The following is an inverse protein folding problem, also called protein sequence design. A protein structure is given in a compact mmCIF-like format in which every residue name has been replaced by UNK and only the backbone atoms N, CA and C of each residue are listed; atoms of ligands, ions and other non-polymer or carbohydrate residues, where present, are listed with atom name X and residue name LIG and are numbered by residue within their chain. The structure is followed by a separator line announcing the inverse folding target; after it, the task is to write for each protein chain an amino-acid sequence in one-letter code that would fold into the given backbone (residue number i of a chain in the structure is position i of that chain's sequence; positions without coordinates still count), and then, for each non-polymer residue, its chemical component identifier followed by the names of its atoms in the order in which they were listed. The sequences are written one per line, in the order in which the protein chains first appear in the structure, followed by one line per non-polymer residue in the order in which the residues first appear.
data_IF_054832881331
#
_entry.id   IF_054832881331
#
_cell.length_a   1.000
_cell.length_b   1.000
_cell.length_c   1.000
_cell.angle_alpha   90.00
_cell.angle_beta   90.00
_cell.angle_gamma   90.00
#
_symmetry.space_group_name_H-M   'P 1'
#
loop_
_entity.id
_entity.type
_entity.pdbx_description
1 polymer ?
#
# COMPACT_ATOMS: atom_id res chain seq x y z
N UNK A 1 -5.74 -5.16 -19.58
CA UNK A 1 -4.59 -5.82 -19.01
C UNK A 1 -3.83 -4.61 -17.65
N UNK A 2 -4.65 -5.11 -16.30
CA UNK A 2 -4.58 -4.12 -15.71
C UNK A 2 -2.97 -4.47 -15.05
N UNK A 3 -2.18 -3.77 -14.55
CA UNK A 3 -0.63 -4.29 -14.26
C UNK A 3 -0.56 -4.40 -13.31
N UNK A 4 -0.03 -6.11 -12.76
CA UNK A 4 0.07 -6.36 -11.62
C UNK A 4 1.12 -6.27 -10.90
N UNK A 5 1.44 -5.91 -9.66
CA UNK A 5 2.95 -5.68 -8.77
C UNK A 5 2.91 -6.85 -7.82
N UNK A 6 4.28 -6.97 -7.51
CA UNK A 6 4.69 -8.15 -6.72
C UNK A 6 4.99 -7.40 -5.58
N UNK A 7 4.17 -7.55 -4.46
CA UNK A 7 4.46 -7.23 -3.06
C UNK A 7 4.65 -8.61 -2.21
N UNK A 8 4.99 -8.24 -1.09
CA UNK A 8 5.26 -9.20 -0.09
C UNK A 8 4.50 -9.16 1.39
N UNK A 9 3.85 -10.18 1.81
CA UNK A 9 3.55 -9.96 2.77
C UNK A 9 4.38 -10.25 4.00
N UNK A 10 3.62 -10.07 5.19
CA UNK A 10 4.71 -10.14 6.64
C UNK A 10 5.19 -11.48 6.70
N UNK A 11 4.61 -12.76 6.00
CA UNK A 11 4.79 -13.63 6.38
C UNK A 11 5.97 -14.15 5.34
N UNK A 12 6.32 -13.17 4.34
CA UNK A 12 7.48 -13.56 3.39
C UNK A 12 6.69 -13.50 2.35
N UNK A 13 5.12 -14.39 2.15
CA UNK A 13 4.57 -14.69 0.87
C UNK A 13 4.97 -13.43 -0.35
N UNK A 14 4.61 -14.09 -1.24
CA UNK A 14 4.61 -13.07 -2.48
C UNK A 14 3.19 -12.83 -3.09
N UNK A 15 2.85 -11.67 -3.11
CA UNK A 15 1.05 -11.62 -3.59
C UNK A 15 1.10 -10.83 -5.11
N UNK A 16 0.22 -10.63 -5.81
CA UNK A 16 0.34 -9.88 -6.99
C UNK A 16 -0.78 -8.91 -7.14
N UNK A 17 -0.68 -7.85 -6.74
CA UNK A 17 -2.06 -6.78 -7.03
C UNK A 17 -2.12 -5.82 -7.79
N UNK A 18 -3.39 -5.35 -8.41
CA UNK A 18 -3.29 -4.49 -9.29
C UNK A 18 -3.17 -2.79 -8.42
N UNK A 19 -2.65 -1.79 -8.79
CA UNK A 19 -2.40 -0.29 -8.26
C UNK A 19 -3.58 -0.08 -7.06
N UNK A 20 -5.31 -0.38 -8.07
CA UNK A 20 -6.55 -0.31 -8.00
C UNK A 20 -6.29 -0.84 -5.81
N UNK A 21 -5.90 -2.26 -6.23
CA UNK A 21 -6.01 -3.08 -5.16
C UNK A 21 -4.95 -2.49 -3.61
N UNK A 22 -3.32 -2.16 -4.18
CA UNK A 22 -2.31 -1.47 -3.52
C UNK A 22 -3.46 -0.39 -2.49
N UNK A 23 -3.96 0.59 -3.04
CA UNK A 23 -4.63 1.44 -2.96
C UNK A 23 -5.60 1.19 -1.66
N UNK A 24 -6.78 0.76 -2.14
CA UNK A 24 -7.60 0.08 -1.08
C UNK A 24 -7.30 -0.59 -0.24
N UNK A 25 -5.81 -1.11 -0.10
CA UNK A 25 -5.45 -2.20 1.03
C UNK A 25 -4.62 -1.03 1.70
N UNK A 26 -4.28 0.02 1.10
CA UNK A 26 -3.09 1.01 2.15
C UNK A 26 -4.17 1.98 2.84
N UNK A 27 -5.55 2.27 2.34
CA UNK A 27 -6.15 2.74 2.99
C UNK A 27 -6.76 2.46 4.06
N UNK A 28 -7.16 1.43 4.20
CA UNK A 28 -7.95 0.70 4.92
C UNK A 28 -6.88 0.21 6.46
N UNK A 29 -5.34 0.07 6.27
CA UNK A 29 -4.33 -0.33 6.93
C UNK A 29 -4.11 0.95 7.69
N UNK A 30 -4.00 1.98 6.73
CA UNK A 30 -3.86 3.62 7.38
C UNK A 30 -4.70 4.11 7.99
N UNK A 31 -6.22 3.81 7.97
CA UNK A 31 -7.33 4.29 8.72
C UNK A 31 -7.02 3.25 10.14
N UNK A 32 -7.16 2.02 10.07
CA UNK A 32 -7.60 1.62 11.02
C UNK A 32 -5.76 1.67 12.35
N UNK A 33 -4.71 1.92 11.75
CA UNK A 33 -3.73 2.54 12.22
C UNK A 33 -3.48 3.61 12.86
N UNK A 34 -4.53 4.63 12.24
CA UNK A 34 -4.83 5.98 12.94
C UNK A 34 -5.49 6.16 13.80
N UNK A 35 -6.82 5.20 13.81
CA UNK A 35 -7.89 5.10 14.61
C UNK A 35 -6.91 4.36 15.75
N UNK A 36 -6.32 3.32 15.59
CA UNK A 36 -5.74 2.42 16.62
C UNK A 36 -4.57 3.65 17.83
N UNK A 37 -3.64 4.07 16.75
CA UNK A 37 -2.98 5.22 16.86
C UNK A 37 -3.48 7.10 18.05
N UNK A 38 -4.61 7.04 17.98
CA UNK A 38 -4.89 8.25 18.03
C UNK A 38 -4.48 9.21 17.42
N UNK A 39 -3.66 9.35 16.23
CA UNK A 39 -2.88 10.33 15.50
C UNK A 39 -3.84 10.49 14.12
N UNK A 40 -3.43 11.93 13.29
CA UNK A 40 -3.77 11.85 12.22
C UNK A 40 -3.31 11.26 11.45
N UNK A 41 -4.53 10.60 10.22
CA UNK A 41 -4.47 10.35 8.89
C UNK A 41 -3.54 10.92 7.72
N UNK A 42 -3.15 9.99 6.73
CA UNK A 42 -1.52 10.51 6.13
C UNK A 42 -2.45 11.19 5.12
N UNK A 43 -2.51 12.31 4.30
CA UNK A 43 -2.77 12.95 3.19
C UNK A 43 -3.13 12.11 2.15
N UNK A 44 -3.54 12.43 0.43
CA UNK A 44 -3.50 11.69 -0.51
C UNK A 44 -2.01 11.60 -0.56
N UNK A 45 -1.71 13.11 -0.78
CA UNK A 45 -0.49 13.22 -1.28
C UNK A 45 0.77 12.07 -1.03
N UNK A 46 0.55 12.10 0.76
CA UNK A 46 1.31 11.01 1.20
C UNK A 46 0.94 9.43 0.65
N UNK A 47 0.10 9.36 0.66
CA UNK A 47 -0.32 7.67 0.08
C UNK A 47 -0.22 7.73 -1.36
N UNK A 48 -0.03 8.43 -2.20
CA UNK A 48 -0.25 8.74 -3.57
C UNK A 48 1.69 7.83 -3.30
N UNK A 49 2.53 8.93 -2.76
CA UNK A 49 3.75 8.90 -2.35
C UNK A 49 4.15 7.51 -1.86
N UNK A 50 3.12 6.82 -0.76
CA UNK A 50 3.44 5.43 -0.24
C UNK A 50 3.21 4.47 -1.29
N UNK A 51 2.30 4.64 -2.24
CA UNK A 51 2.08 3.49 -3.13
C UNK A 51 2.65 3.50 -4.23
N UNK A 52 3.23 4.58 -4.60
CA UNK A 52 4.60 4.96 -5.51
C UNK A 52 5.70 4.25 -5.16
N UNK A 53 6.30 4.07 -4.26
CA UNK A 53 7.36 3.37 -3.53
C UNK A 53 7.10 1.54 -3.60
N UNK A 54 5.62 1.49 -3.09
CA UNK A 54 5.37 -0.27 -3.09
C UNK A 54 5.28 -0.47 -4.95
N UNK A 55 5.44 -0.24 -5.76
CA UNK A 55 4.98 -0.19 -7.21
C UNK A 55 6.37 0.10 -7.83
N UNK A 56 7.59 0.68 -7.31
CA UNK A 56 8.59 1.04 -7.96
C UNK A 56 9.12 -0.16 -8.62
N UNK A 57 9.29 0.15 -9.34
CA UNK A 57 10.50 -1.27 -10.20
C UNK A 57 11.87 -1.41 -9.77
N UNK A 58 12.09 -2.21 -9.00
CA UNK A 58 13.32 -2.44 -8.52
C UNK A 58 13.61 -3.05 -6.82
N UNK A 59 12.06 -3.19 -6.07
CA UNK A 59 11.99 -4.16 -5.01
C UNK A 59 12.46 -5.67 -5.16
N UNK A 60 13.80 -5.71 -5.35
CA UNK A 60 14.26 -7.21 -5.11
C UNK A 60 14.34 -7.60 -3.85
#
# INVERSE_FOLDING_TARGET
MATEYALRMGDGKRIFLTKEKIMEELEAGIADAADLGEIPDLSADELDKLAEILIMPGKA
#
